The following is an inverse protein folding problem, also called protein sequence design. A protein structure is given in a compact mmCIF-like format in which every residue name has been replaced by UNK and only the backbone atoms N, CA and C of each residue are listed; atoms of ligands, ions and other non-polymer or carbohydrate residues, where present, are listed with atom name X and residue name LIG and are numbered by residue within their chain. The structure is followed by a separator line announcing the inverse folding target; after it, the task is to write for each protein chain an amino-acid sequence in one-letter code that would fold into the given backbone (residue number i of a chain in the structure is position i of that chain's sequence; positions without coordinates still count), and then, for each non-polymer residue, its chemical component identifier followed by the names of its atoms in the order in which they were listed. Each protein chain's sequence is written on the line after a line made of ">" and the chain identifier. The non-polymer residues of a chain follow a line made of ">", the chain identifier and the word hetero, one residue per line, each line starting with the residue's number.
data_IF_525639342099
#
_entry.id   IF_525639342099
#
_cell.length_a   1.000
_cell.length_b   1.000
_cell.length_c   1.000
_cell.angle_alpha   90.00
_cell.angle_beta   90.00
_cell.angle_gamma   90.00
#
_symmetry.space_group_name_H-M   'P 1'
#
loop_
_entity.id
_entity.type
_entity.pdbx_description
1 polymer ?
#
# COMPACT_ATOMS: atom_id res chain seq x y z
N UNK A 1 -14.71 -11.30 -7.25
CA UNK A 1 -13.80 -10.55 -7.88
C UNK A 1 -13.79 -9.01 -8.18
N UNK A 2 -15.45 -8.89 -7.85
CA UNK A 2 -15.74 -7.40 -8.29
C UNK A 2 -15.34 -6.64 -6.50
N UNK A 3 -15.47 -7.13 -5.35
CA UNK A 3 -15.55 -6.78 -3.82
C UNK A 3 -13.40 -6.85 -4.46
N UNK A 4 -12.88 -7.82 -4.92
CA UNK A 4 -11.17 -7.43 -4.91
C UNK A 4 -10.42 -6.50 -5.62
N UNK A 5 -10.89 -6.17 -6.41
CA UNK A 5 -10.96 -5.21 -7.79
C UNK A 5 -10.59 -3.51 -7.44
N UNK A 6 -11.97 -3.27 -6.03
CA UNK A 6 -12.59 -2.41 -5.42
C UNK A 6 -11.16 -1.92 -4.81
N UNK A 7 -10.74 -3.40 -3.67
CA UNK A 7 -9.08 -3.09 -3.60
C UNK A 7 -8.16 -2.91 -3.46
N UNK A 8 -8.02 -3.69 -4.52
CA UNK A 8 -6.56 -3.56 -5.45
C UNK A 8 -6.70 -1.95 -6.31
N UNK A 9 -7.68 -1.58 -6.20
CA UNK A 9 -7.72 -0.13 -6.90
C UNK A 9 -7.27 1.00 -6.21
N UNK A 10 -8.06 0.98 -4.69
CA UNK A 10 -7.68 1.90 -3.96
C UNK A 10 -6.40 1.71 -3.05
N UNK A 11 -5.82 0.36 -3.13
CA UNK A 11 -4.31 0.00 -2.76
C UNK A 11 -3.40 0.91 -3.89
N UNK A 12 -3.70 0.73 -4.76
CA UNK A 12 -2.71 0.85 -6.13
C UNK A 12 -2.67 2.67 -5.93
N UNK A 13 -4.24 3.13 -5.51
CA UNK A 13 -4.21 5.08 -5.83
C UNK A 13 -3.63 5.08 -4.69
N UNK A 14 -3.55 4.51 -3.34
CA UNK A 14 -2.50 4.93 -2.70
C UNK A 14 -1.38 5.15 -2.29
N UNK A 15 -0.41 4.16 -2.99
CA UNK A 15 0.74 4.29 -3.31
C UNK A 15 1.26 5.06 -4.08
N UNK A 16 0.39 5.10 -5.15
CA UNK A 16 0.69 6.33 -6.19
C UNK A 16 0.73 7.73 -5.51
N UNK A 17 -0.38 8.01 -4.61
CA UNK A 17 0.14 9.13 -4.24
C UNK A 17 0.63 9.60 -3.53
N UNK A 18 1.40 8.60 -2.74
CA UNK A 18 2.69 8.11 -1.60
C UNK A 18 3.75 8.90 -2.28
N UNK A 19 4.15 8.21 -3.73
CA UNK A 19 5.22 8.25 -4.45
C UNK A 19 5.04 9.53 -4.99
N UNK A 20 3.74 10.03 -5.63
CA UNK A 20 4.13 11.45 -5.54
C UNK A 20 4.38 12.47 -4.92
N UNK A 21 3.83 11.89 -3.57
CA UNK A 21 4.78 12.78 -2.24
C UNK A 21 5.70 12.63 -2.18
N UNK A 22 6.22 11.98 -2.37
CA UNK A 22 7.63 11.96 -1.99
C UNK A 22 8.37 12.36 -3.27
N UNK A 23 8.28 12.97 -4.70
CA UNK A 23 9.05 13.62 -5.26
C UNK A 23 9.01 12.85 -6.50
N UNK A 24 8.74 11.11 -6.66
CA UNK A 24 9.46 10.31 -7.44
C UNK A 24 8.87 11.09 -9.58
N UNK A 25 9.61 11.00 -9.82
CA UNK A 25 9.72 10.94 -11.30
C UNK A 25 9.38 9.89 -12.18
N UNK A 26 9.25 8.73 -11.31
CA UNK A 26 8.96 7.41 -12.43
C UNK A 26 8.53 6.66 -11.37
N UNK A 27 7.20 5.66 -11.41
CA UNK A 27 6.89 5.10 -10.71
C UNK A 27 6.18 3.85 -11.49
N UNK A 28 6.89 2.67 -11.07
CA UNK A 28 5.99 1.54 -11.76
C UNK A 28 5.59 0.43 -10.75
N UNK A 29 4.22 0.15 -11.44
CA UNK A 29 3.00 -0.59 -10.82
C UNK A 29 3.27 -2.20 -11.82
N UNK A 30 2.78 -2.69 -11.01
CA UNK A 30 2.37 -4.37 -11.13
C UNK A 30 1.25 -4.59 -10.67
N UNK A 31 0.34 -5.71 -10.89
CA UNK A 31 -0.49 -6.50 -10.45
C UNK A 31 -0.35 -7.45 -11.07
N UNK A 32 -0.17 -8.48 -10.23
CA UNK A 32 -0.24 -9.99 -10.52
C UNK A 32 -1.38 -10.72 -10.02
N UNK A 33 -2.58 -11.14 -10.89
CA UNK A 33 -3.69 -12.24 -10.71
C UNK A 33 -3.46 -13.48 -10.62
N UNK A 34 -2.97 -14.23 -9.71
CA UNK A 34 -2.21 -15.52 -9.43
C UNK A 34 -3.70 -16.29 -8.84
N UNK A 35 -4.12 -17.64 -9.36
CA UNK A 35 -5.03 -18.24 -8.40
C UNK A 35 -4.52 -17.99 -7.08
N UNK A 36 -5.36 -17.88 -6.36
CA UNK A 36 -5.67 -17.81 -4.83
C UNK A 36 -5.34 -16.60 -4.27
N UNK A 37 -4.42 -15.66 -4.99
CA UNK A 37 -3.65 -14.40 -4.47
C UNK A 37 -3.80 -13.77 -5.84
N UNK A 38 -3.83 -12.34 -4.67
CA UNK A 38 -3.17 -11.28 -5.57
C UNK A 38 -1.78 -10.09 -4.86
N UNK A 39 -1.44 -10.38 -6.00
CA UNK A 39 0.54 -9.38 -5.61
C UNK A 39 0.31 -8.01 -6.41
N UNK A 40 0.71 -7.00 -5.52
CA UNK A 40 0.93 -5.60 -6.11
C UNK A 40 1.92 -5.45 -5.74
N UNK A 41 2.70 -4.76 -6.72
CA UNK A 41 4.14 -4.45 -6.74
C UNK A 41 4.32 -2.56 -6.68
N UNK A 42 4.72 -2.00 -6.49
CA UNK A 42 5.15 -0.57 -6.62
C UNK A 42 6.49 -0.01 -6.13
N UNK A 43 7.70 0.50 -7.28
CA UNK A 43 8.32 0.74 -6.93
C UNK A 43 8.85 1.80 -7.56
N UNK A 44 9.31 3.08 -6.91
CA UNK A 44 9.01 4.14 -7.40
C UNK A 44 10.99 5.31 -7.16
N UNK A 45 11.41 5.92 -7.38
CA UNK A 45 12.65 6.44 -7.02
C UNK A 45 12.25 8.33 -6.47
N UNK A 46 11.40 8.42 -5.55
CA UNK A 46 11.05 9.11 -4.60
C UNK A 46 12.51 9.39 -3.78
N UNK A 47 12.42 10.12 -3.06
CA UNK A 47 13.33 10.73 -1.93
C UNK A 47 13.60 9.30 -0.63
N UNK A 48 12.70 8.66 -0.70
CA UNK A 48 12.58 7.26 0.07
C UNK A 48 12.58 7.92 1.15
N UNK A 49 12.92 6.81 2.22
CA UNK A 49 12.84 7.16 4.16
C UNK A 49 13.87 6.30 4.83
N UNK A 50 13.95 7.18 6.05
CA UNK A 50 15.26 7.20 6.69
C UNK A 50 14.74 5.58 7.66
N UNK A 51 15.51 5.46 8.52
CA UNK A 51 15.42 4.12 8.99
C UNK A 51 14.13 4.21 9.87
N UNK A 52 13.98 5.21 10.66
CA UNK A 52 12.79 5.62 11.61
C UNK A 52 11.64 5.69 10.41
N UNK A 53 11.77 6.44 9.92
CA UNK A 53 10.18 6.77 8.82
C UNK A 53 9.97 5.04 8.43
N UNK A 54 10.95 4.68 8.14
CA UNK A 54 10.71 2.93 7.47
C UNK A 54 10.25 2.28 8.76
N UNK A 55 10.61 2.27 9.76
CA UNK A 55 9.98 1.50 10.94
C UNK A 55 8.63 2.07 11.53
N UNK A 56 8.10 3.09 11.02
CA UNK A 56 6.98 3.45 11.30
C UNK A 56 6.00 3.03 10.24
N UNK A 57 6.25 3.11 9.17
CA UNK A 57 5.17 2.73 8.12
C UNK A 57 5.71 0.72 8.06
N UNK A 58 6.23 0.24 8.09
CA UNK A 58 6.42 -1.18 8.33
C UNK A 58 5.46 -1.55 9.25
N UNK A 59 5.48 -0.64 10.56
CA UNK A 59 4.39 -1.15 11.49
C UNK A 59 2.82 -1.00 11.16
N UNK A 60 2.84 0.56 10.44
CA UNK A 60 1.55 0.71 9.78
C UNK A 60 0.90 -0.23 8.75
N UNK A 61 1.71 -0.78 8.06
CA UNK A 61 1.63 -2.07 7.04
C UNK A 61 1.15 -3.04 7.82
N UNK A 62 1.39 -3.42 9.09
CA UNK A 62 1.74 -4.74 9.78
C UNK A 62 0.32 -4.68 10.71
N UNK A 63 -0.82 -4.79 9.71
CA UNK A 63 -2.34 -4.47 10.01
C UNK A 63 -3.26 -6.03 10.13
N UNK A 64 -3.77 -6.45 10.78
CA UNK A 64 -4.73 -7.36 10.66
C UNK A 64 -5.45 -7.13 9.06
N UNK A 65 -5.64 -8.12 8.37
CA UNK A 65 -7.01 -8.20 7.70
C UNK A 65 -8.12 -8.05 7.78
N UNK A 66 -9.11 -6.58 7.54
CA UNK A 66 -10.40 -6.09 8.02
C UNK A 66 -10.74 -5.43 6.69
N UNK A 67 -11.76 -6.46 6.02
CA UNK A 67 -12.14 -5.96 4.53
C UNK A 67 -13.86 -5.23 5.66
N UNK A 68 -13.96 -5.86 5.99
CA UNK A 68 -15.73 -4.77 6.87
C UNK A 68 -15.37 -4.07 6.62
N UNK A 69 -13.83 -2.95 7.57
CA UNK A 69 -14.13 -1.73 7.78
C UNK A 69 -13.62 -0.72 6.77
N UNK A 70 -13.25 -1.62 5.24
CA UNK A 70 -12.88 -0.58 4.50
C UNK A 70 -13.30 0.15 3.94
N UNK A 71 -15.06 0.16 3.66
CA UNK A 71 -16.08 1.22 3.45
C UNK A 71 -15.83 2.18 4.58
N UNK A 72 -15.85 2.04 5.38
CA UNK A 72 -15.76 2.95 6.55
C UNK A 72 -15.31 3.83 6.58
N UNK A 73 -13.68 2.99 6.64
CA UNK A 73 -12.23 3.71 6.53
C UNK A 73 -12.15 4.77 4.88
N UNK A 74 -13.13 3.98 4.15
CA UNK A 74 -12.79 4.47 2.76
C UNK A 74 -12.90 6.40 2.92
N UNK A 75 -14.35 6.42 3.76
CA UNK A 75 -15.05 7.47 3.91
C UNK A 75 -14.22 8.39 4.85
N UNK A 76 -13.53 7.59 5.37
CA UNK A 76 -12.76 8.60 6.86
C UNK A 76 -11.42 9.06 5.95
N UNK A 77 -10.49 8.37 4.99
CA UNK A 77 -9.09 8.24 4.50
C UNK A 77 -9.14 9.67 3.74
N UNK A 78 -10.66 10.09 3.13
CA UNK A 78 -10.03 11.42 1.83
C UNK A 78 -10.00 12.47 3.06
N UNK A 79 -9.95 12.67 4.80
CA UNK A 79 -10.03 13.79 5.63
C UNK A 79 -8.74 14.13 5.84
N UNK A 80 -7.64 13.60 5.54
CA UNK A 80 -6.42 14.23 5.66
C UNK A 80 -5.74 13.83 6.63
N UNK A 81 -5.80 12.19 7.17
CA UNK A 81 -4.64 11.94 8.35
C UNK A 81 -3.54 11.08 7.90
N UNK A 82 -2.75 11.84 8.22
CA UNK A 82 -1.23 11.80 7.41
C UNK A 82 -1.26 10.30 7.95
N UNK A 83 -0.31 8.96 7.18
CA UNK A 83 -0.36 7.83 8.26
C UNK A 83 -1.52 6.74 7.96
N UNK A 84 -2.75 7.29 7.40
CA UNK A 84 -3.98 6.81 7.73
C UNK A 84 -4.32 6.20 6.47
N UNK A 85 -3.51 5.95 5.31
CA UNK A 85 -3.28 5.55 3.62
C UNK A 85 -2.80 4.39 4.15
N UNK A 86 -1.69 4.31 4.64
CA UNK A 86 -0.60 2.89 4.76
C UNK A 86 -1.60 2.41 5.71
N UNK A 87 -2.00 2.27 7.05
CA UNK A 87 -2.69 1.42 7.96
C UNK A 87 -3.71 0.89 7.09
N UNK A 88 -4.71 1.64 6.17
CA UNK A 88 -5.99 1.02 5.20
C UNK A 88 -5.15 0.37 4.14
N UNK A 89 -3.92 0.49 3.48
CA UNK A 89 -3.54 -0.69 3.12
C UNK A 89 -2.86 -1.85 3.94
N UNK A 90 -2.61 -1.69 4.82
CA UNK A 90 -1.99 -2.64 5.35
C UNK A 90 -3.68 -3.37 5.64
N UNK A 91 -4.80 -2.72 6.33
CA UNK A 91 -5.95 -3.56 6.69
C UNK A 91 -6.41 -4.63 5.41
N UNK A 92 -6.52 -4.05 4.04
CA UNK A 92 -6.66 -4.59 2.94
C UNK A 92 -5.61 -5.77 2.33
N UNK A 93 -4.40 -6.07 3.12
CA UNK A 93 -3.46 -6.89 2.49
C UNK A 93 -3.38 -7.88 3.91
N UNK A 94 -2.79 -8.99 3.32
CA UNK A 94 -2.28 -10.20 4.13
C UNK A 94 -0.55 -9.99 4.52
N UNK A 95 -0.50 -9.45 3.90
CA UNK A 95 1.27 -9.31 3.93
C UNK A 95 1.63 -8.52 3.02
N UNK A 96 2.96 -7.70 3.60
CA UNK A 96 3.43 -6.34 3.42
C UNK A 96 4.72 -6.14 3.04
N UNK A 97 5.60 -6.51 2.16
CA UNK A 97 7.12 -6.43 2.17
C UNK A 97 7.58 -4.67 1.54
N UNK A 98 8.38 -3.86 2.05
CA UNK A 98 8.75 -2.70 1.62
C UNK A 98 10.65 -2.40 2.43
N UNK A 99 11.04 -2.13 1.07
CA UNK A 99 12.20 -1.54 1.47
C UNK A 99 12.53 0.20 0.94
N UNK A 100 13.09 0.69 1.61
CA UNK A 100 13.48 2.17 1.19
C UNK A 100 14.63 2.64 1.79
N UNK A 101 15.47 3.49 1.07
CA UNK A 101 16.53 4.11 1.83
C UNK A 101 16.34 5.60 1.33
N UNK A 102 17.42 6.62 2.19
CA UNK A 102 17.32 8.27 1.81
C UNK A 102 17.69 8.01 0.51
N UNK A 103 16.91 9.02 -0.47
CA UNK A 103 17.14 9.08 -1.61
C UNK A 103 17.39 8.37 -2.95
N UNK A 104 17.03 6.80 -2.45
CA UNK A 104 16.64 5.67 -3.58
C UNK A 104 15.51 4.72 -3.61
N UNK A 105 14.40 6.01 -3.24
CA UNK A 105 13.34 5.41 -3.46
C UNK A 105 12.57 4.81 -2.29
N UNK A 106 11.26 4.04 -2.77
CA UNK A 106 10.94 2.93 -2.77
C UNK A 106 10.54 1.52 -3.07
N UNK A 107 10.27 0.30 -2.22
CA UNK A 107 9.34 -0.58 -3.09
C UNK A 107 8.47 -1.01 -2.47
N UNK A 108 7.53 -1.70 -2.62
CA UNK A 108 6.36 -2.35 -1.97
C UNK A 108 5.70 -3.07 -2.79
N UNK A 109 5.63 -4.51 -1.87
CA UNK A 109 5.28 -5.59 -2.08
C UNK A 109 3.88 -6.15 -1.38
N UNK A 110 3.12 -6.47 -2.20
CA UNK A 110 1.74 -6.65 -1.16
C UNK A 110 0.88 -7.96 -1.41
N UNK A 111 0.17 -8.33 -0.32
CA UNK A 111 -0.54 -9.74 -0.70
C UNK A 111 -1.16 -9.92 -0.49
N UNK A 112 -2.32 -10.19 -1.05
CA UNK A 112 -4.05 -10.53 -0.81
C UNK A 112 -4.65 -11.52 -1.11
N UNK A 113 -4.93 -12.19 -0.20
CA UNK A 113 -5.65 -13.83 -0.57
C UNK A 113 -6.74 -13.35 -0.87
N UNK A 114 -7.31 -14.47 -1.90
CA UNK A 114 -8.63 -14.09 -2.90
C UNK A 114 -9.36 -15.45 -2.52
N UNK A 115 -9.16 -16.54 -1.80
CA UNK A 115 -10.19 -17.38 -1.28
C UNK A 115 -9.73 -17.36 0.12
N UNK A 116 -11.46 -17.37 0.12
CA UNK A 116 -11.36 -17.69 1.76
C UNK A 116 -11.18 -19.10 2.47
#
# INVERSE_FOLDING_TARGET
>A
MDAHRKHVRGIVDELMNNSIKAGATQVDVRVEMKEGEIIIWVKDNGRGMDAEKLAKIKKALDQPRRDELEEYYGALAGESMVGTGLSLVGMMTDRAEISSEPNKGTEIRLFRKTED
#
